data_IF_599355837874
#
_entry.id   IF_599355837874
#
_cell.length_a   1.000
_cell.length_b   1.000
_cell.length_c   1.000
_cell.angle_alpha   90.00
_cell.angle_beta   90.00
_cell.angle_gamma   90.00
#
_symmetry.space_group_name_H-M   'P 1'
#
loop_
_entity.id
_entity.type
_entity.pdbx_description
1 polymer ?
#
# COMPACT_ATOMS: atom_id res chain seq x y z
N UNK A 1 33.85 -26.56 0.19
CA UNK A 1 33.96 -25.57 -1.40
C UNK A 1 32.19 -25.31 -1.32
N UNK A 2 31.91 -26.19 -1.91
CA UNK A 2 30.29 -26.25 -2.34
C UNK A 2 29.47 -25.40 -1.13
N UNK A 3 29.35 -25.90 -0.13
CA UNK A 3 28.54 -25.18 1.24
C UNK A 3 29.07 -23.79 1.04
N UNK A 4 30.19 -23.32 1.09
CA UNK A 4 30.65 -21.68 1.16
C UNK A 4 30.33 -21.08 -0.13
N UNK A 5 30.63 -21.61 -1.47
CA UNK A 5 30.13 -21.01 -2.53
C UNK A 5 28.17 -21.04 -2.43
N UNK A 6 27.46 -21.59 -1.94
CA UNK A 6 26.17 -21.85 -1.74
C UNK A 6 25.70 -20.36 -0.79
N UNK A 7 26.29 -20.32 0.55
CA UNK A 7 26.36 -19.63 1.48
C UNK A 7 26.84 -18.18 0.91
N UNK A 8 27.41 -17.95 0.00
CA UNK A 8 28.14 -16.53 -1.11
C UNK A 8 26.76 -16.15 -1.70
N UNK A 9 26.43 -16.96 -2.24
CA UNK A 9 25.40 -17.19 -3.96
C UNK A 9 24.59 -16.26 -2.84
N UNK A 10 23.95 -17.05 -1.52
CA UNK A 10 22.72 -16.85 -0.53
C UNK A 10 22.89 -15.37 -0.01
N UNK A 11 23.70 -14.87 0.37
CA UNK A 11 24.40 -13.29 0.81
C UNK A 11 24.36 -12.69 -0.40
N UNK A 12 24.48 -13.09 -1.25
CA UNK A 12 24.69 -11.79 -2.54
C UNK A 12 23.45 -11.86 -2.62
N UNK A 13 22.77 -12.64 -3.29
CA UNK A 13 21.28 -13.04 -3.75
C UNK A 13 20.39 -11.83 -2.49
N UNK A 14 21.09 -11.89 -1.50
CA UNK A 14 20.18 -11.17 -0.09
C UNK A 14 20.60 -10.25 -0.11
N UNK A 15 21.77 -9.52 -0.88
CA UNK A 15 21.90 -7.89 -0.47
C UNK A 15 21.43 -7.59 -2.50
N UNK A 16 21.39 -8.08 -3.34
CA UNK A 16 21.08 -7.78 -4.47
C UNK A 16 19.00 -7.71 -4.69
N UNK A 17 18.72 -8.45 -4.38
CA UNK A 17 17.16 -8.71 -4.39
C UNK A 17 16.71 -8.46 -2.70
N UNK A 18 15.76 -7.95 -2.94
CA UNK A 18 14.75 -7.81 -1.02
C UNK A 18 13.96 -8.90 -1.18
N UNK A 19 14.80 -9.97 -0.88
CA UNK A 19 14.46 -10.83 -0.63
C UNK A 19 12.95 -11.24 0.50
N UNK A 20 13.36 -10.30 1.26
CA UNK A 20 11.93 -10.23 2.48
C UNK A 20 11.05 -9.65 1.89
N UNK A 21 11.06 -8.56 1.20
CA UNK A 21 10.10 -8.02 0.07
C UNK A 21 9.12 -8.90 -0.17
N UNK A 22 9.59 -9.86 -1.42
CA UNK A 22 9.17 -10.69 -2.27
C UNK A 22 8.64 -11.58 -1.39
N UNK A 23 9.25 -12.44 -0.49
CA UNK A 23 8.95 -13.33 0.37
C UNK A 23 7.48 -13.01 1.42
N UNK A 24 7.13 -11.89 1.51
CA UNK A 24 5.66 -11.67 2.77
C UNK A 24 5.33 -11.05 1.87
N UNK A 25 5.49 -10.27 0.59
CA UNK A 25 4.16 -10.32 -0.50
C UNK A 25 3.86 -11.74 -1.16
N UNK A 26 4.58 -12.55 -1.18
CA UNK A 26 3.99 -13.74 -1.49
C UNK A 26 2.21 -14.71 -0.08
N UNK A 27 3.70 -14.43 0.81
CA UNK A 27 2.70 -14.85 1.85
C UNK A 27 1.87 -14.14 2.39
N UNK A 28 1.95 -12.63 2.19
CA UNK A 28 0.75 -11.87 2.97
C UNK A 28 -0.51 -11.96 1.38
N UNK A 29 -0.61 -12.43 -0.10
CA UNK A 29 -1.30 -12.36 -1.05
C UNK A 29 -2.09 -14.22 -0.79
N UNK A 30 -1.04 -15.42 -0.41
CA UNK A 30 -0.82 -16.49 -0.05
C UNK A 30 -2.51 -16.51 1.04
N UNK A 31 -1.98 -15.63 2.26
CA UNK A 31 -2.41 -15.97 3.27
C UNK A 31 -4.17 -15.26 3.27
N UNK A 32 -4.22 -14.07 2.42
CA UNK A 32 -5.25 -13.67 1.92
C UNK A 32 -6.57 -14.23 0.99
N UNK A 33 -5.82 -14.87 0.31
CA UNK A 33 -6.57 -15.83 -1.16
C UNK A 33 -7.42 -16.91 0.09
N UNK A 34 -6.43 -17.33 0.79
CA UNK A 34 -7.11 -19.46 1.38
C UNK A 34 -7.24 -18.99 2.67
N UNK A 35 -6.38 -18.25 3.54
CA UNK A 35 -7.31 -17.95 4.62
C UNK A 35 -8.33 -17.12 5.15
N UNK A 36 -8.98 -15.84 4.14
CA UNK A 36 -9.35 -14.99 4.65
C UNK A 36 -10.87 -15.22 4.18
N UNK A 37 -12.00 -14.06 4.26
CA UNK A 37 -13.01 -14.28 3.42
C UNK A 37 -12.98 -13.00 2.36
N UNK A 38 -13.38 -13.06 1.11
CA UNK A 38 -13.51 -11.95 -0.07
C UNK A 38 -14.66 -11.05 1.17
N UNK A 39 -14.14 -9.73 0.71
CA UNK A 39 -14.86 -8.52 1.68
C UNK A 39 -15.39 -7.44 0.26
N UNK A 40 -15.78 -6.61 0.74
CA UNK A 40 -16.70 -5.38 -0.34
C UNK A 40 -15.55 -4.48 -0.26
N UNK A 41 -15.42 -3.28 -1.38
CA UNK A 41 -14.81 -2.04 -1.22
C UNK A 41 -14.96 -1.15 -0.33
N UNK A 42 -16.14 -1.30 0.38
CA UNK A 42 -16.73 -0.36 1.66
C UNK A 42 -15.87 -0.80 3.25
N UNK A 43 -15.16 -2.46 3.21
CA UNK A 43 -14.64 -2.74 4.23
C UNK A 43 -13.09 -2.59 4.37
N UNK A 44 -13.16 -2.32 5.94
CA UNK A 44 -11.57 -2.40 6.11
C UNK A 44 -10.81 -3.15 5.67
N UNK A 45 -9.90 -3.86 5.64
CA UNK A 45 -9.09 -4.50 5.59
C UNK A 45 -7.55 -4.25 6.82
N UNK A 46 -7.23 -5.32 7.09
CA UNK A 46 -6.00 -5.14 8.32
C UNK A 46 -4.28 -6.30 8.16
N UNK A 47 -4.00 -5.68 8.03
CA UNK A 47 -2.59 -6.26 8.07
C UNK A 47 -1.96 -6.03 9.34
N UNK A 48 -0.83 -7.02 9.99
CA UNK A 48 -0.21 -7.10 11.38
C UNK A 48 1.25 -6.85 10.67
N UNK A 49 2.31 -5.72 11.49
CA UNK A 49 3.90 -5.73 11.57
C UNK A 49 4.56 -5.54 12.90
N UNK A 50 5.54 -5.98 12.79
CA UNK A 50 6.44 -6.02 13.75
C UNK A 50 7.67 -4.72 13.35
N UNK A 51 7.87 -3.29 14.12
CA UNK A 51 9.22 -2.64 14.01
C UNK A 51 10.45 -3.62 14.19
N UNK A 52 11.02 -3.55 13.25
CA UNK A 52 12.55 -4.56 13.58
C UNK A 52 13.53 -3.14 13.10
N UNK A 53 14.93 -3.79 13.74
CA UNK A 53 16.05 -3.04 13.80
C UNK A 53 16.36 -2.51 12.29
N UNK A 54 15.84 -3.15 10.71
CA UNK A 54 16.20 -2.92 9.90
C UNK A 54 14.81 -1.93 9.36
N UNK A 55 13.77 -1.57 9.87
CA UNK A 55 12.72 -0.64 10.17
C UNK A 55 13.47 0.80 10.16
N UNK A 56 14.11 0.50 11.58
CA UNK A 56 14.42 1.81 12.66
C UNK A 56 15.19 2.85 11.82
N UNK A 57 15.33 4.41 12.46
CA UNK A 57 15.90 5.25 11.62
C UNK A 57 17.32 4.64 12.07
N UNK A 58 18.38 5.86 12.31
CA UNK A 58 19.88 5.92 12.60
C UNK A 58 20.23 5.64 13.67
N UNK A 59 18.94 6.14 14.61
CA UNK A 59 18.93 5.94 16.45
C UNK A 59 18.47 4.82 16.85
N UNK A 60 18.00 4.11 16.31
CA UNK A 60 16.93 2.92 16.73
C UNK A 60 15.74 3.31 17.31
N UNK A 61 15.24 4.34 17.24
CA UNK A 61 13.85 4.82 17.97
C UNK A 61 12.80 4.74 17.48
N UNK A 62 12.38 4.48 16.06
CA UNK A 62 11.35 4.65 15.76
C UNK A 62 11.30 3.95 14.00
N UNK A 63 10.41 4.01 13.57
CA UNK A 63 9.96 3.10 12.10
C UNK A 63 10.65 4.37 11.61
N UNK A 64 11.26 4.08 10.10
CA UNK A 64 11.47 5.23 9.09
C UNK A 64 10.35 5.70 8.43
N UNK A 65 9.73 6.08 7.98
CA UNK A 65 8.69 6.62 7.06
C UNK A 65 8.93 6.24 5.64
N UNK A 66 9.85 6.45 5.02
CA UNK A 66 10.23 5.49 4.10
C UNK A 66 9.80 3.80 3.94
N UNK A 67 10.33 3.38 5.00
CA UNK A 67 9.57 1.90 5.61
C UNK A 67 8.49 1.78 5.51
N UNK A 68 7.38 2.73 6.32
CA UNK A 68 6.29 2.79 6.29
C UNK A 68 5.62 2.71 4.72
N UNK A 69 6.16 3.56 3.78
CA UNK A 69 5.22 3.86 2.56
C UNK A 69 5.54 2.20 1.88
N UNK A 70 7.21 1.33 2.34
CA UNK A 70 6.96 0.13 1.82
C UNK A 70 6.08 -0.94 2.40
N UNK A 71 5.59 -0.28 4.08
CA UNK A 71 4.75 -1.53 4.59
C UNK A 71 2.81 -1.21 3.67
N UNK A 72 2.86 -0.10 3.58
CA UNK A 72 1.50 -0.04 3.07
C UNK A 72 1.17 -0.89 1.58
N UNK A 73 2.57 -1.37 0.91
CA UNK A 73 2.13 -2.03 -0.01
C UNK A 73 1.46 -2.95 -0.11
N UNK A 74 2.08 -4.04 1.01
CA UNK A 74 1.63 -5.54 1.64
C UNK A 74 -0.12 -5.12 1.84
N UNK A 75 -0.13 -3.65 2.65
CA UNK A 75 -1.60 -3.42 2.76
C UNK A 75 -2.25 -3.81 1.78
N UNK A 76 -1.73 -2.66 0.77
CA UNK A 76 -2.82 -2.54 -0.52
C UNK A 76 -3.04 -3.70 -0.99
N UNK A 77 -1.45 -4.88 -1.40
CA UNK A 77 -1.95 -6.12 -1.99
C UNK A 77 -2.78 -7.01 -1.18
N UNK A 78 -2.93 -7.31 0.49
CA UNK A 78 -4.02 -7.56 0.73
C UNK A 78 -5.45 -7.30 0.82
N UNK A 79 -5.54 -5.99 0.62
CA UNK A 79 -6.42 -5.44 0.02
C UNK A 79 -6.97 -5.72 -0.96
N UNK A 80 -6.23 -5.90 -2.33
CA UNK A 80 -6.50 -5.86 -3.18
C UNK A 80 -6.91 -7.86 -3.47
N UNK A 81 -6.09 -8.09 -2.86
CA UNK A 81 -6.69 -9.89 -2.91
C UNK A 81 -8.03 -10.14 -2.44
N UNK A 82 -8.44 -9.77 -1.26
CA UNK A 82 -9.51 -9.95 0.00
C UNK A 82 -10.67 -9.36 -1.16
N UNK A 83 -11.02 -7.87 -1.89
CA UNK A 83 -11.94 -7.42 -2.77
C UNK A 83 -12.34 -7.69 -3.80
N UNK A 84 -10.88 -8.40 -4.48
CA UNK A 84 -10.84 -9.04 -6.20
C UNK A 84 -10.58 -8.06 -7.12
N UNK A 85 -9.83 -7.16 -6.74
CA UNK A 85 -9.51 -5.92 -7.74
C UNK A 85 -8.13 -6.58 -8.03
N UNK A 86 -6.79 -7.91 -7.91
CA UNK A 86 -6.24 -8.54 -8.30
C UNK A 86 -6.48 -9.13 -9.14
N UNK A 87 -7.53 -10.20 -9.17
CA UNK A 87 -8.12 -10.87 -10.00
C UNK A 87 -9.13 -9.90 -11.70
N UNK A 88 -9.31 -8.79 -11.31
CA UNK A 88 -9.61 -8.42 -11.92
C UNK A 88 -9.14 -7.53 -13.14
N UNK A 89 -7.37 -7.26 -12.06
CA UNK A 89 -6.39 -6.57 -13.22
C UNK A 89 -6.19 -7.13 -13.84
N UNK A 90 -5.60 -8.79 -13.58
CA UNK A 90 -5.00 -9.83 -14.63
C UNK A 90 -6.28 -9.85 -15.89
N UNK A 91 -7.50 -10.17 -15.78
CA UNK A 91 -8.60 -9.92 -16.55
C UNK A 91 -8.79 -8.80 -17.87
N UNK A 92 -8.49 -7.82 -16.96
CA UNK A 92 -8.70 -6.56 -18.09
C UNK A 92 -7.11 -6.02 -18.27
N UNK A 93 -6.03 -6.51 -18.20
CA UNK A 93 -4.82 -6.49 -18.29
C UNK A 93 -4.67 -4.76 -17.78
N UNK A 94 -5.29 -4.07 -16.75
CA UNK A 94 -4.68 -3.34 -16.26
C UNK A 94 -3.65 -3.25 -14.82
N UNK A 95 -2.67 -1.99 -15.41
CA UNK A 95 -1.41 -2.54 -14.24
C UNK A 95 -1.90 -1.14 -12.69
N UNK A 96 -1.48 -1.56 -11.61
CA UNK A 96 -1.60 -0.26 -10.97
C UNK A 96 0.09 0.24 -10.84
N UNK A 97 0.32 1.33 -10.09
CA UNK A 97 1.10 2.51 -10.23
C UNK A 97 0.98 3.07 -9.00
N UNK A 98 1.95 3.10 -8.34
CA UNK A 98 1.88 3.76 -6.94
C UNK A 98 2.34 5.53 -7.42
N UNK A 99 1.47 6.49 -7.56
CA UNK A 99 1.86 8.08 -7.96
C UNK A 99 2.58 8.50 -6.48
N UNK A 100 1.54 8.40 -5.66
CA UNK A 100 2.29 9.53 -4.72
C UNK A 100 1.63 9.03 -3.35
N UNK A 101 1.98 9.68 -1.81
CA UNK A 101 1.60 9.21 -0.88
C UNK A 101 1.79 10.38 -0.23
N UNK A 102 0.88 10.84 0.89
CA UNK A 102 0.73 11.71 1.63
C UNK A 102 1.17 11.35 3.06
N UNK A 103 1.61 11.58 3.97
CA UNK A 103 2.10 10.57 5.12
C UNK A 103 1.54 11.94 6.78
N UNK A 104 1.03 11.41 7.48
CA UNK A 104 0.81 12.55 8.82
C UNK A 104 1.84 11.57 9.60
N UNK A 105 2.27 12.36 10.71
CA UNK A 105 2.99 11.29 11.70
C UNK A 105 2.54 12.21 12.68
N UNK A 106 2.07 11.08 13.43
CA UNK A 106 1.42 11.47 14.70
C UNK A 106 2.01 11.82 16.08
N UNK A 107 2.48 10.30 16.26
CA UNK A 107 3.58 9.77 16.93
C UNK A 107 4.51 8.40 16.28
N UNK A 108 5.61 8.95 16.97
CA UNK A 108 6.87 7.52 16.11
C UNK A 108 5.97 6.47 16.75
N UNK A 109 6.33 5.44 15.81
CA UNK A 109 6.14 4.08 16.12
C UNK A 109 7.44 3.65 16.42
N UNK A 110 7.30 3.12 18.03
CA UNK A 110 8.94 2.55 18.20
C UNK A 110 9.21 1.44 17.60
N UNK A 111 10.77 1.27 18.21
CA UNK A 111 11.32 -0.38 18.02
C UNK A 111 10.56 -1.55 18.92
N UNK A 112 10.07 -2.50 18.00
CA UNK A 112 9.70 -3.54 18.94
C UNK A 112 8.24 -3.81 18.97
N UNK A 113 7.89 -2.12 18.66
CA UNK A 113 6.13 -2.01 18.45
C UNK A 113 5.81 -3.50 17.44
N UNK A 114 4.66 -4.00 17.90
CA UNK A 114 3.54 -4.79 17.35
C UNK A 114 2.79 -3.65 16.91
N UNK A 115 2.11 -3.42 15.85
CA UNK A 115 1.14 -2.43 15.08
C UNK A 115 0.34 -3.62 14.11
N UNK A 116 -0.56 -2.81 14.16
CA UNK A 116 -1.39 -3.34 12.52
C UNK A 116 -1.79 -1.93 11.65
N UNK A 117 -1.97 -2.23 10.12
CA UNK A 117 -2.23 -1.00 9.45
C UNK A 117 -3.92 -1.88 8.94
N UNK A 118 -5.05 -0.94 9.47
CA UNK A 118 -5.74 -1.04 8.51
C UNK A 118 -5.97 0.10 7.14
N UNK A 119 -6.64 -0.56 6.31
CA UNK A 119 -6.60 -0.13 5.16
C UNK A 119 -8.03 -0.15 4.13
N UNK A 120 -8.44 0.87 4.33
CA UNK A 120 -9.98 1.67 3.63
C UNK A 120 -9.75 2.22 1.88
N UNK A 121 -10.21 1.59 1.08
CA UNK A 121 -10.45 2.65 0.04
C UNK A 121 -12.12 3.77 0.29
N UNK A 122 -11.07 5.30 0.04
CA UNK A 122 -11.59 6.16 0.34
C UNK A 122 -12.26 6.97 -1.05
N UNK A 123 -11.62 6.99 -1.63
CA UNK A 123 -12.28 7.63 -3.15
C UNK A 123 -11.88 7.09 -4.31
N UNK A 124 -11.84 7.17 -5.60
CA UNK A 124 -11.74 6.84 -6.81
C UNK A 124 -12.27 7.98 -8.10
N UNK A 125 -11.00 7.83 -8.79
CA UNK A 125 -11.38 9.20 -9.97
C UNK A 125 -11.24 8.06 -11.13
N UNK A 126 -10.91 8.56 -12.43
CA UNK A 126 -10.93 7.52 -13.72
C UNK A 126 -10.08 6.88 -13.55
N UNK A 127 -8.91 7.18 -13.00
CA UNK A 127 -7.65 6.74 -13.14
C UNK A 127 -6.97 6.75 -12.22
N UNK A 128 -7.83 6.70 -10.88
CA UNK A 128 -7.04 6.91 -9.62
C UNK A 128 -7.68 6.04 -8.82
N UNK A 129 -7.64 5.37 -7.67
CA UNK A 129 -7.58 4.71 -6.46
C UNK A 129 -6.90 5.57 -5.26
N UNK A 130 -7.80 6.11 -4.18
CA UNK A 130 -7.18 6.31 -3.44
C UNK A 130 -7.56 5.46 -1.81
N UNK A 131 -6.49 5.13 -0.86
CA UNK A 131 -6.34 4.45 -0.10
C UNK A 131 -6.13 5.34 1.06
N UNK A 132 -6.72 4.92 2.41
CA UNK A 132 -6.15 5.35 3.54
C UNK A 132 -5.59 4.50 4.55
N UNK A 133 -4.68 4.49 5.19
CA UNK A 133 -3.55 3.71 5.41
C UNK A 133 -4.19 4.33 7.27
N UNK A 134 -4.18 3.74 7.80
CA UNK A 134 -3.67 4.08 9.67
C UNK A 134 -3.23 3.00 10.50
N UNK A 135 -1.62 3.21 10.67
CA UNK A 135 -0.83 2.77 11.33
C UNK A 135 -0.93 2.60 13.30
N UNK A 136 -1.56 1.80 13.64
CA UNK A 136 -2.32 1.49 14.94
C UNK A 136 -1.27 0.63 15.78
N UNK A 137 -0.52 1.03 16.89
CA UNK A 137 0.13 0.11 17.63
C UNK A 137 -0.82 -0.54 18.47
N UNK A 138 -0.35 -2.20 18.95
CA UNK A 138 -1.13 -2.92 19.45
C UNK A 138 -1.51 -2.88 20.88
N UNK A 139 -0.39 -2.44 21.12
CA UNK A 139 0.00 -2.31 22.47
C UNK A 139 -1.25 -0.96 23.64
N UNK A 140 -1.48 -0.56 23.16
CA UNK A 140 -2.27 0.79 23.58
C UNK A 140 -2.90 1.80 22.91
N UNK A 141 -3.51 0.98 21.25
CA UNK A 141 -4.08 1.38 20.22
C UNK A 141 -4.08 2.71 19.45
N UNK A 142 -3.10 3.38 20.11
CA UNK A 142 -2.99 4.90 19.32
C UNK A 142 -2.63 4.62 18.14
N UNK A 143 -3.28 5.57 17.28
CA UNK A 143 -2.73 6.13 15.92
C UNK A 143 -1.48 6.53 15.47
N UNK A 144 -0.51 6.08 15.51
CA UNK A 144 0.79 6.41 14.86
C UNK A 144 1.10 7.47 13.38
N UNK A 145 0.62 6.80 12.45
CA UNK A 145 1.01 7.33 11.29
C UNK A 145 -0.87 7.63 10.54
N UNK A 146 -1.18 8.38 10.10
CA UNK A 146 -1.98 8.17 8.77
C UNK A 146 -1.23 8.72 7.37
N UNK A 147 -1.37 7.37 6.44
CA UNK A 147 -0.64 7.56 5.07
C UNK A 147 -2.09 7.38 4.82
N UNK A 148 -1.86 7.95 3.08
CA UNK A 148 -2.98 8.25 2.36
C UNK A 148 -2.28 8.24 1.07
N UNK A 149 -2.59 6.89 -0.19
CA UNK A 149 -1.98 6.55 -0.93
C UNK A 149 -2.80 6.53 -2.08
N UNK A 150 -1.87 7.24 -3.30
CA UNK A 150 -2.85 7.40 -4.85
C UNK A 150 -2.21 6.53 -5.55
N UNK A 151 -2.99 5.52 -5.96
CA UNK A 151 -2.82 4.40 -7.24
C UNK A 151 -3.38 4.24 -8.20
N UNK A 152 -2.87 4.55 -9.59
CA UNK A 152 -3.29 4.90 -10.82
C UNK A 152 -3.30 3.60 -11.54
N UNK A 153 -4.61 3.17 -11.81
CA UNK A 153 -5.31 2.06 -13.11
C UNK A 153 -4.46 2.50 -14.41
N UNK A 154 -3.42 1.82 -14.91
CA UNK A 154 -2.73 2.03 -16.45
C UNK A 154 -3.61 0.88 -16.98
N UNK A 155 -4.44 1.25 -17.65
CA UNK A 155 -4.84 0.32 -18.79
C UNK A 155 -5.43 0.83 -20.26
N UNK A 156 -6.10 0.51 -21.04
CA UNK A 156 -6.19 1.01 -22.33
C UNK A 156 -7.21 1.46 -22.91
N UNK A 157 -7.97 1.75 -21.59
CA UNK A 157 -8.97 2.54 -21.86
C UNK A 157 -8.88 3.99 -20.62
N UNK A 158 -10.08 4.82 -20.83
CA UNK A 158 -10.15 5.93 -19.94
C UNK A 158 -10.42 6.22 -18.75
N UNK A 159 -11.28 5.21 -18.54
CA UNK A 159 -12.45 4.51 -17.44
C UNK A 159 -11.77 3.38 -16.71
N UNK A 160 -10.54 3.15 -16.79
CA UNK A 160 -9.79 2.15 -16.45
C UNK A 160 -10.27 1.99 -14.97
N UNK A 161 -10.42 2.88 -14.14
CA UNK A 161 -10.98 2.57 -12.72
C UNK A 161 -12.11 1.99 -12.47
N UNK A 162 -13.03 2.39 -13.43
CA UNK A 162 -14.86 1.93 -13.27
C UNK A 162 -14.94 0.65 -13.83
N UNK A 163 -14.01 0.50 -15.20
CA UNK A 163 -13.97 -0.72 -15.54
C UNK A 163 -13.64 -2.05 -14.39
N UNK A 164 -12.70 -1.29 -14.03
CA UNK A 164 -11.69 -2.33 -12.65
C UNK A 164 -12.59 -2.63 -11.68
N UNK A 165 -13.34 -1.30 -11.27
CA UNK A 165 -14.12 -1.57 -9.78
C UNK A 165 -15.92 -2.22 -10.31
N UNK A 166 -15.95 -2.43 -11.79
CA UNK A 166 -17.39 -2.70 -12.02
C UNK A 166 -17.40 -4.68 -12.02
N UNK A 167 -18.64 -4.72 -10.62
CA UNK A 167 -19.19 -6.23 -10.45
C UNK A 167 -18.50 -6.29 -9.15
N UNK A 168 -17.72 -5.56 -8.76
CA UNK A 168 -16.98 -5.53 -6.87
C UNK A 168 -18.05 -5.20 -6.33
N UNK A 169 -18.15 -5.96 -5.13
CA UNK A 169 -19.31 -5.65 -3.99
C UNK A 169 -18.98 -4.28 -3.40
N UNK A 170 -20.19 -3.17 -3.29
CA UNK A 170 -19.55 -1.62 -2.68
C UNK A 170 -19.04 -0.81 -4.09
N UNK A 171 -19.04 -0.82 -5.15
CA UNK A 171 -18.74 -0.53 -6.18
C UNK A 171 -20.06 0.60 -6.99
N UNK A 172 -21.12 -0.15 -6.45
CA UNK A 172 -22.50 1.06 -7.11
C UNK A 172 -22.62 2.15 -6.46
N UNK A 173 -21.76 2.44 -5.38
CA UNK A 173 -21.56 3.81 -4.63
C UNK A 173 -20.60 4.24 -4.13
N UNK A 174 -20.05 5.18 -5.59
CA UNK A 174 -19.00 6.00 -5.71
C UNK A 174 -18.81 7.03 -4.25
N UNK A 175 -17.93 7.00 -3.70
CA UNK A 175 -17.95 7.97 -2.40
C UNK A 175 -17.66 9.30 -2.88
N UNK A 176 -18.34 10.26 -2.32
CA UNK A 176 -17.56 11.82 -2.49
C UNK A 176 -16.13 12.08 -2.34
N UNK A 177 -15.22 12.70 -3.04
CA UNK A 177 -14.14 13.34 -2.35
C UNK A 177 -14.28 13.92 -1.15
N UNK A 178 -13.40 13.48 -0.30
CA UNK A 178 -13.00 13.83 0.85
C UNK A 178 -12.37 15.17 0.88
N UNK A 179 -12.50 16.32 1.31
CA UNK A 179 -11.90 17.41 1.03
C UNK A 179 -11.09 17.52 1.39
N UNK A 180 -9.97 16.91 2.35
CA UNK A 180 -7.88 16.63 2.12
C UNK A 180 -7.63 16.27 1.21
N UNK A 181 -7.97 15.15 0.36
CA UNK A 181 -7.90 14.66 -0.82
C UNK A 181 -8.05 15.65 -2.17
N UNK A 182 -8.93 16.14 -2.02
CA UNK A 182 -9.00 17.52 -2.99
C UNK A 182 -8.21 18.47 -2.88
N UNK A 183 -7.79 19.06 -1.88
CA UNK A 183 -6.65 19.90 -1.66
C UNK A 183 -5.54 19.64 -1.82
N UNK A 184 -5.45 18.04 -1.89
CA UNK A 184 -4.35 17.37 -2.24
C UNK A 184 -3.97 17.33 -3.59
N UNK A 185 -5.15 17.02 -4.22
CA UNK A 185 -4.67 16.89 -5.50
C UNK A 185 -4.75 17.71 -6.36
N UNK A 186 -5.94 19.21 -5.74
CA UNK A 186 -4.80 20.67 -6.49
C UNK A 186 -3.60 21.16 -6.28
N UNK A 187 -3.25 20.63 -4.89
CA UNK A 187 -1.42 20.86 -5.33
C UNK A 187 -0.72 19.97 -5.61
N UNK A 188 -0.72 19.06 -5.92
CA UNK A 188 -0.20 17.86 -7.05
C UNK A 188 -0.43 18.62 -8.52
N UNK A 189 -1.66 19.31 -8.97
CA UNK A 189 -1.74 19.49 -10.12
C UNK A 189 -1.13 20.74 -10.05
N UNK A 190 -0.72 21.95 -9.07
CA UNK A 190 -0.24 22.66 -9.51
C UNK A 190 1.33 22.27 -9.44
N UNK A 191 1.92 21.11 -8.87
CA UNK A 191 3.52 20.95 -8.79
C UNK A 191 3.63 20.46 -10.09
N UNK A 192 2.77 19.48 -10.39
CA UNK A 192 2.99 18.70 -12.20
C UNK A 192 3.15 20.11 -13.11
N UNK A 193 2.41 20.94 -13.17
CA UNK A 193 2.15 22.18 -14.30
C UNK A 193 3.39 22.72 -14.11
N UNK A 194 3.94 23.15 -12.66
CA UNK A 194 5.45 23.77 -12.50
C UNK A 194 6.18 22.75 -13.02
N UNK A 195 6.34 21.34 -13.50
CA UNK A 195 7.49 20.69 -14.39
C UNK A 195 7.33 20.42 -15.32
N UNK A 196 6.04 20.63 -15.82
CA UNK A 196 5.74 20.66 -17.20
C UNK A 196 6.24 21.74 -17.84
N UNK A 197 6.31 23.21 -17.47
CA UNK A 197 6.60 24.33 -17.84
C UNK A 197 7.70 24.54 -18.00
N UNK A 198 8.33 23.72 -17.50
CA UNK A 198 10.28 23.35 -17.22
C UNK A 198 11.20 22.76 -18.36
N UNK A 199 10.02 22.08 -18.94
CA UNK A 199 10.57 21.09 -20.18
C UNK A 199 10.32 21.76 -21.32
#
# INVERSE_FOLDING_TARGET
>A
MVYFCIIIAFVFLHIICDFNYFLRTVFTVITSRFCENKCSLDDVTTIYGLCTLQDCDVFFKSIRTARLVREIDFARYHFYERVGIYERSIELGVKSLQGSTMTVVCEPLPIFALYKINTKLVYWDERSLFFEHEVVTLRDGKVRHLLISRQYAIGSTKETTEALLKGLPGSSNRPKCPPHIERWLSSMQKSSDKLRNKQ
#
